data_IF_586207075622
#
_entry.id   IF_586207075622
#
_cell.length_a   1.000
_cell.length_b   1.000
_cell.length_c   1.000
_cell.angle_alpha   90.00
_cell.angle_beta   90.00
_cell.angle_gamma   90.00
#
_symmetry.space_group_name_H-M   'P 1'
#
loop_
_entity.id
_entity.type
_entity.pdbx_description
1 polymer ?
#
# COMPACT_ATOMS: atom_id res chain seq x y z
N UNK A 1 15.30 -11.81 -27.05
CA UNK A 1 15.40 -10.98 -26.26
C UNK A 1 15.03 -9.42 -25.81
N UNK A 2 13.89 -8.92 -26.37
CA UNK A 2 13.17 -8.17 -26.55
C UNK A 2 11.80 -8.42 -25.78
N UNK A 3 11.32 -9.35 -26.03
CA UNK A 3 9.73 -9.56 -25.23
C UNK A 3 9.89 -9.45 -23.52
N UNK A 4 11.24 -9.98 -22.79
CA UNK A 4 11.11 -10.01 -21.76
C UNK A 4 11.42 -8.45 -20.89
N UNK A 5 11.73 -7.62 -21.69
CA UNK A 5 12.10 -5.92 -21.03
C UNK A 5 10.44 -5.52 -20.94
N UNK A 6 10.00 -6.01 -22.25
CA UNK A 6 8.38 -5.14 -22.10
C UNK A 6 7.57 -5.39 -20.67
N UNK A 7 8.00 -6.87 -20.94
CA UNK A 7 7.13 -7.16 -19.55
C UNK A 7 7.44 -6.68 -18.02
N UNK A 8 8.86 -6.64 -17.55
CA UNK A 8 9.58 -5.73 -17.00
C UNK A 8 8.95 -4.22 -16.23
N UNK A 9 8.75 -4.01 -17.69
CA UNK A 9 8.53 -2.26 -17.34
C UNK A 9 6.80 -2.04 -16.96
N UNK A 10 6.23 -2.84 -17.76
CA UNK A 10 4.78 -3.30 -17.61
C UNK A 10 4.22 -3.52 -15.89
N UNK A 11 5.22 -4.64 -15.50
CA UNK A 11 5.20 -5.05 -14.06
C UNK A 11 5.13 -3.92 -13.46
N UNK A 12 6.91 -3.03 -13.69
CA UNK A 12 6.98 -1.86 -12.92
C UNK A 12 5.78 -0.90 -12.49
N UNK A 13 5.21 -0.78 -13.94
CA UNK A 13 4.40 0.81 -14.09
C UNK A 13 3.30 0.03 -13.16
N UNK A 14 2.82 -1.41 -13.14
CA UNK A 14 1.70 -1.73 -12.34
C UNK A 14 1.85 -1.60 -11.23
N UNK A 15 3.08 -2.20 -10.43
CA UNK A 15 3.77 -1.89 -8.93
C UNK A 15 3.12 -0.56 -8.54
N UNK A 16 4.05 0.33 -9.50
CA UNK A 16 3.99 1.87 -9.58
C UNK A 16 2.31 2.49 -9.15
N UNK A 17 1.90 1.73 -9.73
CA UNK A 17 0.27 2.33 -9.75
C UNK A 17 -0.45 2.49 -8.58
N UNK A 18 -0.11 1.14 -7.94
CA UNK A 18 -0.82 0.20 -6.84
C UNK A 18 0.07 0.98 -5.67
N UNK A 19 1.16 1.35 -5.64
CA UNK A 19 2.40 2.06 -4.46
C UNK A 19 1.24 3.58 -4.03
N UNK A 20 1.03 3.75 -5.82
CA UNK A 20 0.88 5.61 -5.46
C UNK A 20 -0.63 5.90 -5.07
N UNK A 21 -1.22 4.65 -5.64
CA UNK A 21 -2.75 4.48 -5.07
C UNK A 21 -3.08 4.62 -3.64
N UNK A 22 -2.22 3.70 -3.09
CA UNK A 22 -2.42 3.46 -1.72
C UNK A 22 -1.80 4.38 -0.93
N UNK A 23 -0.57 5.14 -1.29
CA UNK A 23 -0.47 6.53 -0.77
C UNK A 23 -1.36 7.34 -0.59
N UNK A 24 -1.73 8.01 -1.96
CA UNK A 24 -2.76 8.82 -2.08
C UNK A 24 -4.01 8.78 -1.59
N UNK A 25 -4.47 7.47 -1.21
CA UNK A 25 -5.06 7.36 -0.16
C UNK A 25 -5.04 7.14 1.82
N UNK A 26 -4.26 7.09 1.91
CA UNK A 26 -3.13 7.60 3.00
C UNK A 26 -3.44 9.12 3.14
N UNK A 27 -2.80 10.17 1.95
CA UNK A 27 -2.73 11.23 2.29
C UNK A 27 -3.98 12.11 2.20
N UNK A 28 -5.04 11.74 1.10
CA UNK A 28 -6.37 12.23 1.39
C UNK A 28 -7.37 11.73 2.30
N UNK A 29 -6.81 11.15 3.28
CA UNK A 29 -7.55 10.06 4.59
C UNK A 29 -8.82 9.25 3.48
N UNK A 30 -8.66 8.87 2.83
CA UNK A 30 -9.77 7.81 1.94
C UNK A 30 -9.78 6.72 1.79
N UNK A 31 -9.48 6.31 3.11
CA UNK A 31 -9.55 5.20 3.25
C UNK A 31 -10.21 3.87 3.72
N UNK A 32 -10.59 2.64 2.75
CA UNK A 32 -11.74 1.84 3.12
C UNK A 32 -11.08 0.88 3.18
N UNK A 33 -12.17 0.15 3.56
CA UNK A 33 -12.06 -1.47 3.73
C UNK A 33 -11.86 -2.48 2.23
N UNK A 34 -12.62 -1.71 1.20
CA UNK A 34 -12.64 -2.16 -0.23
C UNK A 34 -11.89 -2.04 -1.00
N UNK A 35 -10.84 -0.83 -0.48
CA UNK A 35 -9.55 -0.45 -1.10
C UNK A 35 -8.69 -1.43 -0.80
N UNK A 36 -8.94 -2.00 0.71
CA UNK A 36 -7.25 -2.63 1.15
C UNK A 36 -7.78 -4.06 0.56
N UNK A 37 -8.84 -4.28 0.39
CA UNK A 37 -9.37 -5.66 -0.38
C UNK A 37 -8.71 -5.93 -1.41
N UNK A 38 -8.87 -4.40 -2.22
CA UNK A 38 -8.03 -4.61 -3.90
C UNK A 38 -7.07 -4.38 -3.52
N UNK A 39 -6.15 -4.08 -2.53
CA UNK A 39 -4.85 -3.70 -2.98
C UNK A 39 -3.65 -5.04 -2.93
N UNK A 40 -4.59 -5.55 -1.59
CA UNK A 40 -3.66 -6.39 -0.74
C UNK A 40 -3.99 -7.70 -0.45
N UNK A 41 -3.19 -8.67 -0.86
CA UNK A 41 -3.48 -10.24 -1.05
C UNK A 41 -4.03 -10.55 0.24
N UNK A 42 -5.01 -11.68 0.10
CA UNK A 42 -6.09 -12.21 1.52
C UNK A 42 -4.24 -12.61 2.38
N UNK A 43 -3.39 -13.09 2.10
CA UNK A 43 -2.27 -13.46 2.96
C UNK A 43 -1.19 -12.52 3.35
N UNK A 44 -1.64 -11.43 3.04
CA UNK A 44 -0.62 -10.09 3.04
C UNK A 44 -0.15 -9.78 4.65
N UNK A 45 1.03 -9.52 4.93
CA UNK A 45 0.97 -9.28 6.13
C UNK A 45 2.29 -7.67 6.76
N UNK A 46 1.67 -7.04 7.36
CA UNK A 46 2.55 -5.86 7.70
C UNK A 46 3.60 -6.39 8.71
N UNK A 47 5.20 -6.26 8.39
CA UNK A 47 6.13 -6.81 9.54
C UNK A 47 6.73 -5.31 9.93
N UNK A 48 6.30 -4.69 11.33
CA UNK A 48 7.15 -3.72 11.75
C UNK A 48 8.54 -3.83 12.73
N UNK A 49 8.99 -2.46 12.59
CA UNK A 49 10.32 -2.97 13.13
C UNK A 49 10.80 -3.35 14.60
N UNK A 50 9.80 -3.49 14.96
CA UNK A 50 9.24 -4.16 16.41
C UNK A 50 9.19 -5.39 16.73
N UNK A 51 9.15 -6.21 15.13
CA UNK A 51 8.90 -7.76 15.23
C UNK A 51 7.23 -7.75 15.30
N UNK A 52 6.28 -6.89 15.23
CA UNK A 52 5.01 -7.10 15.62
C UNK A 52 4.62 -6.66 14.08
N UNK A 53 3.43 -8.01 14.25
CA UNK A 53 2.65 -8.47 12.31
C UNK A 53 1.57 -8.21 12.42
N UNK A 54 1.14 -7.58 11.88
CA UNK A 54 -0.55 -7.68 11.25
C UNK A 54 -0.99 -8.17 9.67
N UNK A 55 -1.54 -9.13 9.88
CA UNK A 55 -2.03 -10.12 8.72
C UNK A 55 -3.55 -9.83 7.73
N UNK A 56 -3.71 -9.65 6.97
CA UNK A 56 -4.81 -9.84 6.27
C UNK A 56 -5.11 -7.80 6.40
N UNK A 57 -5.93 -7.97 4.54
CA UNK A 57 -6.25 -6.39 4.46
C UNK A 57 -7.30 -5.23 5.68
N UNK A 58 -8.56 -6.28 6.17
CA UNK A 58 -9.36 -6.05 7.39
C UNK A 58 -8.56 -5.25 8.30
N UNK A 59 -7.33 -6.19 9.19
CA UNK A 59 -6.78 -6.05 10.45
C UNK A 59 -5.44 -4.60 9.81
N UNK A 60 -4.58 -4.68 8.69
CA UNK A 60 -4.15 -3.60 8.46
C UNK A 60 -4.90 -2.47 8.47
N UNK A 61 -6.00 -2.50 7.32
CA UNK A 61 -7.20 -1.27 7.07
C UNK A 61 -7.35 -0.59 8.53
N UNK A 62 -7.82 -1.97 10.15
CA UNK A 62 -7.72 -0.88 11.33
C UNK A 62 -6.88 -0.24 11.68
N UNK A 63 -5.64 -1.15 11.49
CA UNK A 63 -4.38 -0.65 12.34
C UNK A 63 -4.41 0.45 11.91
N UNK A 64 -4.58 1.03 10.49
CA UNK A 64 -4.14 2.31 9.91
C UNK A 64 -4.84 3.30 9.81
N UNK A 65 -5.88 2.95 9.94
CA UNK A 65 -7.59 4.18 9.96
C UNK A 65 -6.70 4.67 11.24
N UNK A 66 -6.91 3.80 12.19
CA UNK A 66 -6.82 4.50 13.62
C UNK A 66 -5.32 5.50 13.82
N UNK A 67 -3.93 4.75 12.53
CA UNK A 67 -3.01 5.25 13.04
C UNK A 67 -2.79 6.84 12.73
N UNK A 68 -3.32 6.84 11.34
CA UNK A 68 -3.73 7.89 10.68
C UNK A 68 -4.41 9.20 11.33
N UNK A 69 -5.53 8.69 11.60
CA UNK A 69 -6.38 9.97 12.43
C UNK A 69 -5.84 10.75 13.42
N UNK A 70 -4.22 10.82 13.83
CA UNK A 70 -3.76 10.98 14.80
C UNK A 70 -2.78 12.29 14.23
N UNK A 71 -2.64 12.30 12.91
CA UNK A 71 -2.07 13.59 11.98
C UNK A 71 -3.05 13.94 11.61
N UNK A 72 -3.17 15.59 11.15
CA UNK A 72 -3.61 16.46 10.72
C UNK A 72 -3.49 16.09 8.74
N UNK A 73 -2.51 15.58 8.45
CA UNK A 73 -1.87 15.99 7.16
C UNK A 73 -1.05 14.91 7.24
N UNK A 74 -0.92 14.04 5.59
CA UNK A 74 0.36 12.98 5.63
C UNK A 74 0.66 13.41 4.48
N UNK A 75 2.24 13.00 4.29
CA UNK A 75 2.43 13.11 2.67
C UNK A 75 3.66 12.00 2.32
N UNK A 76 3.26 11.12 1.93
CA UNK A 76 4.25 10.04 1.02
C UNK A 76 4.79 10.09 -0.13
N UNK A 77 6.46 10.38 0.17
CA UNK A 77 7.35 10.67 -0.97
C UNK A 77 8.18 9.07 -1.88
N UNK A 78 7.76 8.43 -2.41
CA UNK A 78 8.22 7.40 -2.97
C UNK A 78 9.60 8.21 -4.23
N UNK A 79 11.00 7.14 -3.40
CA UNK A 79 11.88 7.56 -4.17
C UNK A 79 12.98 6.69 -4.87
N UNK A 80 12.46 5.56 -4.53
CA UNK A 80 12.97 4.71 -5.35
C UNK A 80 12.07 3.32 -5.78
N UNK A 81 12.06 3.36 -6.62
CA UNK A 81 11.30 1.62 -6.80
C UNK A 81 12.17 1.03 -7.55
#
# INVERSE_FOLDING_TARGET
MAANQNSDSEMERQLTHVIFTYFAAIDDKQLSLALYKRLFAASCAIVRPNGATTTGPSAIYESQHESFKRFRATQHTVTSM
#
